data_IF_312738805933
#
_entry.id   IF_312738805933
#
_cell.length_a   1.000
_cell.length_b   1.000
_cell.length_c   1.000
_cell.angle_alpha   90.00
_cell.angle_beta   90.00
_cell.angle_gamma   90.00
#
_symmetry.space_group_name_H-M   'P 1'
#
loop_
_entity.id
_entity.type
_entity.pdbx_description
1 polymer ?
#
# COMPACT_ATOMS: atom_id res chain seq x y z
N UNK A 1 -11.09 19.27 30.36
CA UNK A 1 -10.51 19.18 29.15
C UNK A 1 -9.05 18.99 28.66
N UNK A 2 -8.13 18.52 28.86
CA UNK A 2 -6.32 18.35 29.00
C UNK A 2 -5.96 19.45 27.84
N UNK A 3 -5.48 20.17 27.91
CA UNK A 3 -5.06 21.05 27.02
C UNK A 3 -3.74 20.36 26.76
N UNK A 4 -4.07 19.58 24.97
CA UNK A 4 -3.28 19.49 24.18
C UNK A 4 -1.83 19.87 24.06
N UNK A 5 -0.65 19.74 24.58
CA UNK A 5 0.62 20.46 24.24
C UNK A 5 0.71 20.51 22.34
N UNK A 6 0.85 21.70 22.18
CA UNK A 6 1.16 22.04 20.42
C UNK A 6 2.30 21.70 20.33
N UNK A 7 2.53 21.07 19.50
CA UNK A 7 4.24 21.34 18.98
C UNK A 7 4.18 21.88 17.45
N UNK A 8 5.19 23.03 16.97
CA UNK A 8 5.31 23.79 16.00
C UNK A 8 5.75 23.05 15.31
N UNK A 9 5.43 23.10 14.00
CA UNK A 9 5.73 22.47 12.81
C UNK A 9 7.24 23.16 12.39
N UNK A 10 8.21 22.29 12.39
CA UNK A 10 9.75 22.90 11.86
C UNK A 10 9.90 23.26 10.85
N UNK A 11 10.53 24.40 11.01
CA UNK A 11 11.01 25.05 9.17
C UNK A 11 11.60 24.12 8.04
N UNK A 12 12.48 22.63 8.52
CA UNK A 12 12.95 21.50 7.67
C UNK A 12 11.73 20.92 7.29
N UNK A 13 10.70 20.44 8.35
CA UNK A 13 9.50 20.03 8.02
C UNK A 13 8.76 20.56 6.99
N UNK A 14 8.23 21.75 7.33
CA UNK A 14 7.81 22.72 6.52
C UNK A 14 8.36 22.80 4.91
N UNK A 15 9.66 22.96 4.73
CA UNK A 15 10.59 22.83 3.38
C UNK A 15 9.93 21.68 2.75
N UNK A 16 10.04 20.85 3.53
CA UNK A 16 9.62 19.31 3.00
C UNK A 16 8.30 18.64 2.68
N UNK A 17 7.62 19.87 2.82
CA UNK A 17 5.98 19.07 2.67
C UNK A 17 5.54 19.74 1.40
N UNK A 18 4.70 18.55 1.24
CA UNK A 18 4.38 18.60 -0.13
C UNK A 18 3.08 19.75 -0.48
N UNK A 19 2.49 19.84 0.56
CA UNK A 19 0.77 20.88 0.76
C UNK A 19 1.31 21.41 2.34
N UNK A 20 1.21 22.64 2.10
CA UNK A 20 1.20 23.60 3.06
C UNK A 20 -0.11 23.96 3.89
N UNK A 21 -0.43 24.24 4.88
CA UNK A 21 -1.97 24.37 5.42
C UNK A 21 -2.98 24.96 4.44
N UNK A 22 -2.67 25.98 3.85
CA UNK A 22 -3.27 26.60 2.21
C UNK A 22 -3.80 25.63 1.51
N UNK A 23 -2.95 24.96 1.06
CA UNK A 23 -3.07 23.92 -0.09
C UNK A 23 -3.93 23.07 0.83
N UNK A 24 -3.45 22.44 1.84
CA UNK A 24 -4.46 21.26 2.09
C UNK A 24 -6.04 21.67 2.62
N UNK A 25 -6.46 23.29 2.80
CA UNK A 25 -7.64 23.34 3.00
C UNK A 25 -8.07 23.56 1.30
N UNK A 26 -7.67 24.10 0.62
CA UNK A 26 -8.05 23.83 -0.96
C UNK A 26 -8.07 22.61 -1.23
N UNK A 27 -7.53 21.22 -1.44
CA UNK A 27 -8.04 20.35 -1.31
C UNK A 27 -8.69 19.62 -1.19
N UNK A 28 -8.85 19.79 0.48
CA UNK A 28 -9.98 19.38 1.62
C UNK A 28 -11.23 19.58 0.71
N UNK A 29 -11.41 20.73 0.24
CA UNK A 29 -12.65 21.64 -0.08
C UNK A 29 -12.86 21.15 -1.65
N UNK A 30 -12.15 20.67 -2.27
CA UNK A 30 -12.15 20.42 -3.57
C UNK A 30 -13.19 19.02 -3.71
N UNK A 31 -12.24 18.20 -2.36
CA UNK A 31 -12.73 16.58 -2.39
C UNK A 31 -13.99 16.35 -1.61
N UNK A 32 -14.79 17.51 -0.77
CA UNK A 32 -16.01 17.34 -0.39
C UNK A 32 -16.97 17.94 -1.59
N UNK A 33 -16.14 19.00 -2.41
CA UNK A 33 -17.47 19.91 -3.10
C UNK A 33 -17.58 18.47 -4.21
N UNK A 34 -16.79 18.02 -5.30
CA UNK A 34 -16.93 16.96 -5.86
C UNK A 34 -16.30 16.12 -5.92
N UNK A 35 -16.51 14.84 -4.98
CA UNK A 35 -15.61 13.61 -4.95
C UNK A 35 -15.04 13.26 -5.96
N UNK A 36 -15.89 13.03 -7.10
CA UNK A 36 -15.97 12.23 -8.17
C UNK A 36 -14.87 12.99 -9.04
N UNK A 37 -14.80 14.44 -9.08
CA UNK A 37 -13.86 14.75 -10.42
C UNK A 37 -12.26 14.91 -9.39
N UNK A 38 -12.25 15.06 -7.90
CA UNK A 38 -11.36 15.58 -7.28
C UNK A 38 -10.56 14.08 -7.18
N UNK A 39 -10.78 12.54 -6.74
CA UNK A 39 -10.41 11.37 -7.03
C UNK A 39 -10.08 10.80 -8.02
N UNK A 40 -10.89 11.50 -9.43
CA UNK A 40 -10.63 11.02 -10.78
C UNK A 40 -9.20 11.52 -11.20
N UNK A 41 -8.99 12.78 -10.81
CA UNK A 41 -7.70 13.49 -11.24
C UNK A 41 -6.81 12.98 -10.04
N UNK A 42 -6.91 12.94 -9.30
CA UNK A 42 -5.29 11.87 -7.89
C UNK A 42 -5.40 10.73 -8.70
N UNK A 43 -6.71 9.94 -9.09
CA UNK A 43 -5.87 8.63 -9.74
C UNK A 43 -5.24 8.67 -11.06
N UNK A 44 -5.53 9.36 -11.51
CA UNK A 44 -4.70 9.47 -13.32
C UNK A 44 -3.45 9.89 -12.50
N UNK A 45 -3.40 11.34 -12.20
CA UNK A 45 -1.75 11.79 -11.40
C UNK A 45 -1.05 10.83 -10.78
N UNK A 46 -1.55 10.20 -9.68
CA UNK A 46 -0.59 9.43 -8.95
C UNK A 46 -0.96 8.31 -9.42
N UNK A 47 -1.35 7.50 -9.91
CA UNK A 47 -1.44 5.97 -9.94
C UNK A 47 -1.46 5.47 -11.78
N UNK A 48 -0.75 4.48 -12.07
CA UNK A 48 0.15 3.80 -13.22
C UNK A 48 -1.61 3.24 -13.20
N UNK A 49 -1.73 3.15 -14.28
CA UNK A 49 -3.29 2.32 -14.92
C UNK A 49 -2.76 1.27 -16.01
N UNK A 50 -3.27 0.26 -16.44
CA UNK A 50 -3.17 -0.75 -17.15
C UNK A 50 -4.26 -1.06 -18.14
N UNK A 51 -5.24 -0.70 -17.52
CA UNK A 51 -6.61 0.47 -18.58
C UNK A 51 -7.34 1.34 -17.32
N UNK A 52 -7.65 2.69 -17.85
CA UNK A 52 -7.83 3.92 -17.53
C UNK A 52 -9.12 4.32 -17.95
N UNK A 53 -9.89 3.69 -18.60
CA UNK A 53 -11.35 3.86 -19.06
C UNK A 53 -12.20 3.60 -17.94
N UNK A 54 -12.22 4.11 -16.85
CA UNK A 54 -13.47 3.63 -15.60
C UNK A 54 -14.60 4.39 -15.54
N UNK A 55 -15.77 3.97 -15.52
CA UNK A 55 -16.45 4.58 -14.45
C UNK A 55 -16.23 5.76 -13.27
N UNK A 56 -16.65 6.97 -12.93
CA UNK A 56 -16.27 7.66 -11.56
C UNK A 56 -17.34 6.61 -10.30
N UNK A 57 -17.23 7.32 -9.26
CA UNK A 57 -17.43 6.25 -8.37
C UNK A 57 -19.33 6.20 -8.58
N UNK A 58 -19.69 5.12 -7.71
CA UNK A 58 -20.94 5.11 -7.15
C UNK A 58 -21.25 4.67 -6.06
N UNK A 59 -21.82 5.43 -4.88
CA UNK A 59 -22.00 5.11 -4.02
C UNK A 59 -23.41 5.07 -3.02
N UNK A 60 -23.65 4.03 -3.14
CA UNK A 60 -24.96 3.70 -2.36
C UNK A 60 -24.99 3.79 -1.00
N UNK A 61 -24.74 4.26 0.02
CA UNK A 61 -24.84 3.71 1.52
C UNK A 61 -26.26 2.78 2.10
N UNK A 62 -26.96 3.63 1.24
CA UNK A 62 -28.57 2.46 1.99
C UNK A 62 -28.23 1.29 1.71
N UNK A 63 -28.15 0.59 0.68
CA UNK A 63 -27.77 -0.61 0.27
C UNK A 63 -26.33 -0.90 0.59
N UNK A 64 -25.16 -0.46 1.03
CA UNK A 64 -23.81 -0.90 1.59
C UNK A 64 -22.85 -0.70 0.31
N UNK A 65 -23.29 -0.32 -0.69
CA UNK A 65 -22.51 -0.47 -2.20
C UNK A 65 -21.48 0.78 -2.57
N UNK A 66 -20.64 0.27 -2.82
CA UNK A 66 -19.43 1.99 -2.98
C UNK A 66 -18.57 1.19 -4.21
N UNK A 67 -18.93 1.68 -5.02
CA UNK A 67 -17.88 1.02 -6.02
C UNK A 67 -16.97 2.44 -6.94
N UNK A 68 -15.40 2.59 -6.81
CA UNK A 68 -14.90 3.35 -7.61
C UNK A 68 -14.03 2.61 -8.67
N UNK A 69 -13.44 3.44 -9.51
CA UNK A 69 -12.90 3.38 -10.47
C UNK A 69 -13.34 1.95 -11.57
N UNK A 70 -14.85 1.54 -11.35
CA UNK A 70 -15.62 0.40 -11.88
C UNK A 70 -14.46 0.07 -13.38
N UNK A 71 -14.07 -0.87 -13.64
CA UNK A 71 -13.56 -1.07 -15.55
C UNK A 71 -11.88 -0.65 -15.25
N UNK A 72 -11.82 0.09 -14.70
CA UNK A 72 -9.97 0.73 -14.48
C UNK A 72 -9.14 -0.96 -14.00
N UNK A 73 -8.29 -0.94 -14.07
CA UNK A 73 -7.34 -2.20 -14.18
C UNK A 73 -5.92 -1.31 -13.31
N UNK A 74 -5.27 -1.81 -12.49
CA UNK A 74 -3.81 -1.37 -11.83
C UNK A 74 -3.71 -2.99 -11.17
N UNK A 75 -2.15 -2.39 -10.33
CA UNK A 75 -1.25 -3.60 -10.03
C UNK A 75 -0.83 -2.87 -8.37
N UNK A 76 -1.06 -3.14 -7.56
CA UNK A 76 -0.76 -2.43 -6.83
C UNK A 76 1.17 -2.82 -6.45
N UNK A 77 1.46 -4.01 -6.84
CA UNK A 77 2.98 -3.75 -6.89
C UNK A 77 3.68 -3.25 -7.62
N UNK A 78 3.13 -3.14 -8.88
CA UNK A 78 3.55 -2.48 -9.73
C UNK A 78 3.94 -0.69 -9.52
N UNK A 79 2.67 -0.44 -8.70
CA UNK A 79 2.35 0.93 -9.11
C UNK A 79 3.28 1.29 -7.33
N UNK A 80 3.69 0.23 -6.19
CA UNK A 80 4.73 0.58 -5.55
C UNK A 80 6.22 0.47 -5.71
N UNK A 81 6.18 -0.29 -6.79
CA UNK A 81 8.03 -0.90 -6.77
C UNK A 81 8.13 -0.07 -8.37
N UNK A 82 7.59 -1.26 -9.28
CA UNK A 82 8.22 -1.11 -10.64
C UNK A 82 8.20 0.10 -11.66
N UNK A 83 6.84 1.10 -11.18
CA UNK A 83 6.98 2.35 -11.64
C UNK A 83 8.40 3.33 -11.10
N UNK A 84 9.15 2.87 -10.29
CA UNK A 84 9.81 3.61 -9.50
C UNK A 84 11.28 3.33 -9.94
N UNK A 85 11.68 2.35 -10.89
CA UNK A 85 12.83 1.24 -10.56
C UNK A 85 13.61 2.62 -11.77
N UNK A 86 13.02 3.15 -12.62
CA UNK A 86 13.88 4.22 -13.64
C UNK A 86 15.10 5.09 -12.69
N UNK A 87 14.25 6.03 -12.37
CA UNK A 87 14.06 7.05 -11.63
C UNK A 87 14.62 6.92 -10.29
N UNK A 88 14.17 6.02 -9.49
CA UNK A 88 14.32 5.80 -7.73
C UNK A 88 14.78 4.82 -7.61
N UNK A 89 15.31 4.06 -8.46
CA UNK A 89 16.23 2.05 -8.23
C UNK A 89 16.68 2.34 -6.91
N UNK A 90 17.65 3.11 -6.97
CA UNK A 90 19.16 3.20 -5.74
C UNK A 90 18.55 4.06 -4.20
N UNK A 91 17.04 4.63 -4.54
CA UNK A 91 16.46 5.51 -3.35
C UNK A 91 16.25 4.06 -2.27
N UNK A 92 16.08 4.29 -0.99
CA UNK A 92 15.56 3.74 0.32
C UNK A 92 14.27 3.57 0.22
N UNK A 93 13.72 1.85 -0.27
CA UNK A 93 12.28 2.44 -0.21
C UNK A 93 11.68 1.69 1.14
N UNK A 94 12.64 1.02 2.16
CA UNK A 94 12.66 0.46 3.13
C UNK A 94 13.65 0.18 4.73
N UNK A 95 13.44 1.07 5.07
CA UNK A 95 14.38 1.11 6.22
C UNK A 95 13.95 0.45 7.63
N UNK A 96 14.43 -1.00 8.01
CA UNK A 96 14.06 -1.69 9.10
C UNK A 96 15.04 -1.46 9.98
N UNK A 97 14.63 -1.12 11.26
CA UNK A 97 14.92 -1.84 12.84
C UNK A 97 14.69 -2.78 13.28
N UNK A 98 15.43 -3.67 14.23
CA UNK A 98 15.04 -4.64 15.17
C UNK A 98 15.17 -4.37 16.24
N UNK A 99 14.55 -5.32 17.44
CA UNK A 99 14.29 -4.97 18.48
C UNK A 99 15.93 -4.34 19.32
N UNK A 100 16.75 -5.35 18.58
CA UNK A 100 17.85 -4.35 18.95
C UNK A 100 18.46 -3.08 18.18
N UNK A 101 18.56 -1.98 18.67
CA UNK A 101 19.07 -0.93 17.48
C UNK A 101 20.44 -1.07 16.54
N UNK A 102 21.30 -1.99 16.74
CA UNK A 102 22.09 -2.60 16.22
C UNK A 102 21.94 -3.49 14.79
N UNK A 103 20.84 -3.76 14.94
CA UNK A 103 20.07 -4.39 13.56
C UNK A 103 19.43 -3.61 12.45
N UNK A 104 20.05 -3.29 11.85
CA UNK A 104 19.33 -2.34 10.81
C UNK A 104 19.32 -2.64 9.32
N UNK A 105 18.34 -2.74 8.55
CA UNK A 105 18.09 -3.29 6.91
C UNK A 105 18.24 -1.72 6.62
N UNK A 106 18.78 -1.21 5.61
CA UNK A 106 18.49 -0.51 4.35
C UNK A 106 18.39 -1.36 2.92
N UNK A 107 17.37 -1.31 2.51
CA UNK A 107 16.95 -1.59 1.43
C UNK A 107 16.23 -0.86 0.15
N UNK A 108 16.90 -0.91 -1.07
CA UNK A 108 16.78 0.16 -2.15
C UNK A 108 15.21 -0.31 -2.60
N UNK A 109 14.73 0.35 -3.62
CA UNK A 109 13.44 0.14 -4.36
C UNK A 109 13.70 -1.19 -5.53
N UNK A 110 15.01 -1.11 -6.04
CA UNK A 110 15.30 -2.00 -6.88
C UNK A 110 15.87 -3.73 -5.99
N UNK A 111 15.96 -3.52 -4.72
CA UNK A 111 16.54 -4.74 -3.77
C UNK A 111 15.14 -5.08 -3.56
N UNK A 112 13.91 -4.26 -3.22
CA UNK A 112 13.33 -4.94 -2.94
C UNK A 112 12.19 -4.99 -4.02
N UNK A 113 12.61 -4.60 -4.85
CA UNK A 113 11.83 -5.23 -6.17
C UNK A 113 12.63 -7.28 -6.81
N UNK A 114 13.46 -7.18 -6.28
CA UNK A 114 14.46 -8.09 -6.45
C UNK A 114 13.72 -9.44 -5.86
N UNK A 115 13.47 -9.01 -4.58
CA UNK A 115 12.65 -9.96 -3.60
C UNK A 115 11.64 -10.64 -3.61
N UNK A 116 10.92 -9.08 -4.26
CA UNK A 116 9.29 -9.74 -4.39
C UNK A 116 9.35 -10.43 -5.25
N UNK A 117 9.79 -10.00 -6.51
CA UNK A 117 9.76 -10.89 -7.91
C UNK A 117 10.16 -11.93 -7.53
N UNK A 118 11.58 -12.47 -6.61
CA UNK A 118 11.23 -13.25 -5.98
C UNK A 118 10.61 -14.86 -5.61
N UNK A 119 9.79 -14.01 -4.71
CA UNK A 119 9.27 -14.68 -4.15
C UNK A 119 7.88 -14.88 -4.57
N UNK A 120 7.34 -13.88 -5.38
CA UNK A 120 6.29 -14.13 -6.69
C UNK A 120 6.36 -14.79 -7.37
N UNK A 121 7.62 -15.67 -7.95
CA UNK A 121 7.61 -16.80 -8.50
C UNK A 121 8.08 -18.39 -7.83
N UNK A 122 8.25 -17.85 -6.63
CA UNK A 122 8.10 -19.02 -5.83
C UNK A 122 6.48 -19.30 -5.22
N UNK A 123 5.62 -18.04 -5.34
CA UNK A 123 4.18 -18.22 -4.87
C UNK A 123 3.74 -19.37 -5.92
N UNK A 124 4.25 -18.76 -7.57
CA UNK A 124 3.53 -19.27 -8.90
C UNK A 124 4.12 -20.76 -8.81
N UNK A 125 5.22 -21.09 -8.03
CA UNK A 125 5.63 -22.33 -8.42
C UNK A 125 5.05 -23.57 -7.50
N UNK A 126 4.73 -22.96 -6.54
CA UNK A 126 3.54 -23.69 -5.53
C UNK A 126 1.98 -23.44 -5.83
N UNK A 127 2.13 -23.34 -7.29
CA UNK A 127 0.46 -23.29 -7.70
C UNK A 127 -0.11 -21.80 -7.29
N UNK A 128 0.34 -21.32 -6.78
CA UNK A 128 -0.56 -19.70 -6.41
C UNK A 128 -1.12 -18.97 -7.63
N UNK A 129 -2.32 -18.59 -7.87
CA UNK A 129 -2.44 -17.80 -8.95
C UNK A 129 -3.38 -16.54 -8.78
N UNK A 130 -3.69 -16.18 -9.51
CA UNK A 130 -4.65 -14.72 -9.10
C UNK A 130 -6.01 -15.14 -8.52
N UNK A 131 -6.71 -14.83 -7.43
CA UNK A 131 -8.07 -14.95 -6.63
C UNK A 131 -7.72 -16.05 -4.99
N UNK A 132 -6.59 -16.13 -5.48
CA UNK A 132 -5.86 -17.24 -4.75
C UNK A 132 -5.21 -16.67 -3.11
N UNK A 133 -6.17 -17.36 -1.76
CA UNK A 133 -5.56 -16.88 -0.61
C UNK A 133 -4.37 -16.92 0.07
N UNK A 134 -3.61 -16.48 0.67
CA UNK A 134 -2.43 -16.23 0.81
C UNK A 134 -2.32 -15.81 2.67
N UNK A 135 -2.48 -16.87 3.23
CA UNK A 135 -2.32 -16.29 5.18
C UNK A 135 -0.64 -16.23 4.94
N UNK A 136 0.01 -14.83 5.32
CA UNK A 136 0.70 -14.04 5.79
C UNK A 136 0.93 -14.44 7.64
N UNK A 137 1.78 -15.55 7.88
CA UNK A 137 2.25 -15.44 9.71
C UNK A 137 3.66 -14.94 9.82
N UNK A 138 3.94 -13.74 10.15
CA UNK A 138 5.07 -13.27 10.42
C UNK A 138 5.30 -12.10 11.35
N UNK A 139 6.40 -12.25 11.88
CA UNK A 139 6.86 -10.91 13.12
C UNK A 139 7.59 -9.57 11.54
N UNK A 140 6.89 -8.76 12.20
CA UNK A 140 7.61 -7.20 11.57
C UNK A 140 9.08 -7.12 10.66
N UNK A 141 9.35 -7.95 9.96
CA UNK A 141 10.71 -7.75 9.08
C UNK A 141 10.15 -7.59 7.56
N UNK A 142 11.37 -7.25 7.01
CA UNK A 142 11.10 -6.46 5.72
C UNK A 142 10.59 -7.79 4.44
N UNK A 143 10.50 -8.97 5.26
CA UNK A 143 9.49 -10.07 4.63
C UNK A 143 8.41 -10.57 4.21
N UNK A 144 8.10 -10.04 5.61
CA UNK A 144 6.30 -9.51 5.72
C UNK A 144 5.79 -8.54 4.43
N UNK A 145 6.00 -7.31 4.47
CA UNK A 145 6.51 -6.82 3.01
C UNK A 145 6.32 -7.01 1.58
N UNK A 146 7.51 -7.68 1.30
CA UNK A 146 8.02 -8.32 0.04
C UNK A 146 6.16 -9.83 -0.41
N UNK A 147 6.22 -10.27 1.17
CA UNK A 147 5.00 -11.15 0.74
C UNK A 147 3.86 -10.73 0.38
N UNK A 148 3.03 -9.78 0.91
CA UNK A 148 1.95 -8.68 0.76
C UNK A 148 2.64 -8.67 -1.19
N UNK A 149 3.53 -7.73 -1.17
CA UNK A 149 3.73 -6.97 -2.66
C UNK A 149 3.86 -8.38 -3.47
N UNK A 150 4.69 -9.57 -3.12
CA UNK A 150 4.39 -10.72 -3.88
C UNK A 150 3.14 -11.06 -4.13
N UNK A 151 2.12 -11.45 -3.62
CA UNK A 151 0.75 -11.79 -3.75
C UNK A 151 0.37 -10.63 -4.96
N UNK A 152 0.12 -9.59 -4.63
CA UNK A 152 -0.18 -8.33 -5.12
C UNK A 152 -0.30 -8.22 -6.82
N UNK A 153 1.50 -8.41 -6.58
CA UNK A 153 1.94 -8.72 -8.27
C UNK A 153 1.73 -9.91 -8.83
N UNK A 154 0.71 -11.16 -8.19
CA UNK A 154 0.25 -12.19 -9.26
C UNK A 154 -1.02 -12.13 -8.87
N UNK A 155 -1.37 -11.15 -8.03
CA UNK A 155 -3.04 -11.03 -7.90
C UNK A 155 -3.62 -12.16 -7.14
N UNK A 156 -2.96 -12.63 -6.45
CA UNK A 156 -3.41 -13.01 -5.27
C UNK A 156 -3.87 -12.44 -3.95
N UNK A 157 -4.55 -13.07 -3.35
CA UNK A 157 -5.46 -11.98 -2.11
C UNK A 157 -4.31 -12.45 -1.02
N UNK A 158 -3.93 -11.49 -0.16
CA UNK A 158 -3.27 -11.65 1.25
C UNK A 158 -3.67 -11.55 2.18
N UNK A 159 -3.33 -12.36 3.40
CA UNK A 159 -4.18 -12.13 4.89
C UNK A 159 -3.78 -12.02 6.08
N UNK A 160 -3.00 -11.10 6.48
CA UNK A 160 -1.77 -10.73 7.29
C UNK A 160 -2.18 -10.94 9.04
N UNK A 161 -1.86 -12.28 9.07
CA UNK A 161 -1.70 -12.48 10.81
C UNK A 161 -0.47 -12.22 11.60
N UNK A 162 -0.80 -11.28 12.63
CA UNK A 162 0.32 -10.43 13.15
C UNK A 162 0.92 -11.66 14.24
N UNK A 163 2.56 -12.28 14.25
CA UNK A 163 3.19 -13.01 14.09
C UNK A 163 2.83 -13.26 16.07
N UNK A 164 2.31 -12.48 16.59
CA UNK A 164 2.05 -12.73 17.93
C UNK A 164 0.87 -13.46 18.32
N UNK A 165 -0.07 -13.83 17.71
CA UNK A 165 -1.21 -14.60 17.62
C UNK A 165 -0.74 -15.96 17.67
N UNK A 166 -2.12 -16.19 19.11
CA UNK A 166 -2.34 -17.53 18.48
C UNK A 166 -2.33 -19.00 17.87
N UNK A 167 -1.94 -20.30 17.41
CA UNK A 167 -2.24 -21.06 16.65
C UNK A 167 -4.12 -21.00 16.32
N UNK A 168 -4.83 -20.92 17.17
CA UNK A 168 -6.36 -20.41 16.98
C UNK A 168 -6.79 -19.28 16.19
N UNK A 169 -6.07 -18.10 16.36
CA UNK A 169 -6.67 -17.11 15.66
C UNK A 169 -5.80 -17.37 14.29
N UNK A 170 -4.50 -18.26 14.23
CA UNK A 170 -3.76 -18.67 12.78
C UNK A 170 -5.27 -19.43 12.56
N UNK A 171 -5.82 -20.15 12.14
CA UNK A 171 -6.62 -21.52 12.17
C UNK A 171 -7.79 -20.41 11.85
N UNK A 172 -8.88 -19.69 12.71
CA UNK A 172 -9.85 -19.28 12.20
C UNK A 172 -9.81 -17.98 11.08
N UNK A 173 -8.49 -17.38 11.13
CA UNK A 173 -7.73 -16.52 9.80
C UNK A 173 -8.22 -17.59 8.39
N UNK A 174 -7.47 -18.38 8.58
CA UNK A 174 -7.41 -19.61 7.58
C UNK A 174 -8.80 -20.02 7.48
N UNK A 175 -9.69 -20.49 8.08
CA UNK A 175 -11.10 -20.89 7.58
C UNK A 175 -12.09 -20.08 7.12
N UNK A 176 -11.77 -18.56 7.72
CA UNK A 176 -12.55 -17.47 7.30
C UNK A 176 -12.47 -16.76 5.67
N UNK A 177 -11.24 -16.94 5.29
CA UNK A 177 -11.00 -16.83 3.56
C UNK A 177 -11.50 -17.32 2.62
#
# INVERSE_FOLDING_TARGET
>A
MSDAKLYPVTEAARAQALAGPEEYAKLYAESVADPDAFFSRMAREHLHWFADGWSNHEADMSAGRVRWFEGGRLNACYNCLDRHLETRGDQLAIIWEGDDPAEQRHITYRQAHAEVSRLANVLKTRGVSKGDRVCIYMPMIPEAAYAMLACARIGAIHSVVFGGFSPQSLQDRILDS
#
